data_IF_285587754844
#
_entry.id   IF_285587754844
#
_cell.length_a   1.000
_cell.length_b   1.000
_cell.length_c   1.000
_cell.angle_alpha   90.00
_cell.angle_beta   90.00
_cell.angle_gamma   90.00
#
_symmetry.space_group_name_H-M   'P 1'
#
loop_
_entity.id
_entity.type
_entity.pdbx_description
1 polymer ?
#
# COMPACT_ATOMS: atom_id res chain seq x y z
N UNK A 1 35.41 8.28 -44.76
CA UNK A 1 36.34 7.93 -43.75
C UNK A 1 37.31 9.01 -43.18
N UNK A 2 37.42 9.49 -41.97
CA UNK A 2 38.11 9.74 -41.18
C UNK A 2 38.07 9.63 -39.60
N UNK A 3 39.02 9.18 -38.78
CA UNK A 3 38.53 9.04 -37.46
C UNK A 3 39.74 9.85 -36.36
N UNK A 4 38.96 10.54 -35.41
CA UNK A 4 39.44 11.22 -34.43
C UNK A 4 38.47 11.43 -33.45
N UNK A 5 38.77 11.05 -32.05
CA UNK A 5 39.36 10.99 -31.54
C UNK A 5 39.66 11.98 -29.79
N UNK A 6 39.02 11.92 -29.47
CA UNK A 6 38.85 13.56 -28.18
C UNK A 6 38.10 12.53 -26.83
N UNK A 7 38.74 12.27 -25.86
CA UNK A 7 38.63 11.54 -24.82
C UNK A 7 38.28 12.88 -23.34
N UNK A 8 37.47 12.81 -22.59
CA UNK A 8 37.35 12.87 -21.24
C UNK A 8 36.65 13.82 -20.29
N UNK A 9 36.26 12.57 -19.28
CA UNK A 9 35.57 12.93 -18.23
C UNK A 9 34.72 13.96 -17.66
N UNK A 10 33.38 13.37 -16.73
CA UNK A 10 33.54 13.00 -15.59
C UNK A 10 32.50 13.27 -14.81
N UNK A 11 32.19 12.56 -14.23
CA UNK A 11 30.63 12.19 -13.41
C UNK A 11 30.71 11.48 -12.00
N UNK A 12 31.11 10.64 -11.32
CA UNK A 12 31.44 9.61 -10.16
C UNK A 12 29.82 10.02 -9.34
N UNK A 13 29.20 9.17 -9.27
CA UNK A 13 27.85 9.56 -8.22
C UNK A 13 27.03 8.41 -7.81
N UNK A 14 27.64 7.55 -6.76
CA UNK A 14 26.58 6.79 -5.56
C UNK A 14 26.32 5.56 -6.17
N UNK A 15 27.75 4.93 -6.13
CA UNK A 15 27.72 3.41 -5.72
C UNK A 15 27.15 2.86 -4.15
N UNK A 16 25.59 3.02 -4.10
CA UNK A 16 25.08 2.16 -3.01
C UNK A 16 25.68 0.63 -2.58
N UNK A 17 26.64 0.38 -1.87
CA UNK A 17 27.27 -1.13 -1.68
C UNK A 17 26.28 -1.80 -0.56
N UNK A 18 25.54 -2.59 -1.23
CA UNK A 18 25.09 -3.84 -1.30
C UNK A 18 25.94 -4.63 -1.37
N UNK A 19 26.32 -4.92 0.01
CA UNK A 19 27.15 -6.36 0.22
C UNK A 19 26.42 -7.67 0.41
N UNK A 20 26.39 -8.06 -1.38
CA UNK A 20 25.89 -9.06 -2.05
C UNK A 20 27.05 -10.15 -1.40
N UNK A 21 26.88 -10.51 0.07
CA UNK A 21 27.75 -11.58 0.62
C UNK A 21 27.14 -13.01 -0.09
N UNK A 22 28.18 -13.11 -1.10
CA UNK A 22 27.86 -14.18 -2.17
C UNK A 22 27.79 -15.80 -1.19
N UNK A 23 26.42 -15.67 -1.17
CA UNK A 23 26.80 -17.28 -0.40
C UNK A 23 26.70 -18.61 -0.50
N UNK A 24 27.93 -19.19 0.64
CA UNK A 24 28.91 -19.89 0.00
C UNK A 24 27.65 -21.15 -0.53
N UNK A 25 27.36 -21.58 -1.58
CA UNK A 25 26.31 -22.53 -2.16
C UNK A 25 25.83 -23.66 -1.03
N UNK A 26 25.45 -23.94 -0.42
CA UNK A 26 24.72 -25.07 0.29
C UNK A 26 24.95 -26.48 -0.24
N UNK A 27 26.32 -27.50 0.19
CA UNK A 27 26.03 -28.55 -0.30
C UNK A 27 24.94 -29.17 -0.41
N UNK A 28 24.62 -29.41 -1.73
CA UNK A 28 23.23 -30.36 -2.13
C UNK A 28 22.97 -31.22 -1.64
N UNK A 29 22.09 -31.54 -0.68
CA UNK A 29 21.62 -32.91 -0.19
C UNK A 29 21.75 -34.15 -0.62
N UNK A 30 22.51 -35.19 -0.05
CA UNK A 30 22.72 -36.72 -0.69
C UNK A 30 21.18 -37.41 -1.28
N UNK A 31 20.55 -37.72 -2.24
CA UNK A 31 19.70 -38.41 -2.52
C UNK A 31 19.04 -39.43 -1.77
N UNK A 32 17.57 -38.78 -1.04
CA UNK A 32 17.54 -39.31 -0.19
C UNK A 32 17.02 -39.32 1.75
N UNK A 33 18.13 -37.92 1.77
CA UNK A 33 18.01 -37.25 2.80
C UNK A 33 17.67 -35.78 2.47
N UNK A 34 16.48 -35.03 3.08
CA UNK A 34 16.02 -34.07 2.87
C UNK A 34 16.94 -32.83 3.27
N UNK A 35 17.25 -31.57 2.62
CA UNK A 35 17.87 -30.67 3.30
C UNK A 35 16.85 -29.94 4.35
N UNK A 36 17.51 -29.90 5.81
CA UNK A 36 16.89 -29.17 6.80
C UNK A 36 16.87 -27.75 6.89
N UNK A 37 15.50 -27.09 6.67
CA UNK A 37 15.86 -25.88 6.89
C UNK A 37 15.79 -25.70 8.45
N UNK A 38 16.40 -24.82 8.65
CA UNK A 38 16.84 -24.46 10.06
C UNK A 38 16.53 -22.75 10.51
N UNK A 39 16.45 -21.91 9.63
CA UNK A 39 15.71 -20.23 9.51
C UNK A 39 14.86 -20.04 8.41
N UNK A 40 14.28 -19.23 8.53
CA UNK A 40 13.37 -18.51 7.35
C UNK A 40 13.54 -16.89 7.68
N UNK A 41 13.88 -15.99 7.34
CA UNK A 41 14.69 -14.55 7.41
C UNK A 41 13.43 -14.44 6.73
N UNK A 42 13.20 -12.75 7.14
CA UNK A 42 12.05 -11.54 6.74
C UNK A 42 11.39 -12.23 5.47
N UNK A 43 10.74 -12.91 7.16
CA UNK A 43 9.08 -13.36 6.26
C UNK A 43 7.93 -12.10 6.32
N UNK A 44 7.61 -11.75 5.20
CA UNK A 44 7.14 -10.47 4.72
C UNK A 44 5.28 -10.98 3.98
N UNK A 45 4.40 -10.01 3.58
CA UNK A 45 3.65 -10.38 2.73
C UNK A 45 3.34 -10.17 1.87
N UNK A 46 3.24 -10.84 0.77
CA UNK A 46 3.18 -10.26 -0.52
C UNK A 46 2.05 -9.44 -0.94
N UNK A 47 2.48 -8.65 -2.29
CA UNK A 47 1.38 -7.86 -2.88
C UNK A 47 -0.01 -7.84 -2.77
N UNK A 48 -0.75 -9.60 -2.45
CA UNK A 48 -2.08 -9.67 -2.57
C UNK A 48 -2.48 -9.77 -1.19
N UNK A 49 -1.38 -9.84 -0.16
CA UNK A 49 -1.86 -10.26 1.32
C UNK A 49 -2.24 -11.99 1.01
N UNK A 50 -2.03 -12.86 0.14
CA UNK A 50 -2.63 -14.16 0.06
C UNK A 50 -1.37 -14.80 -0.22
N UNK A 51 -0.33 -13.89 0.11
CA UNK A 51 1.44 -14.97 -0.37
C UNK A 51 1.68 -14.45 0.72
N UNK A 52 3.06 -14.93 1.04
CA UNK A 52 3.56 -14.59 2.68
C UNK A 52 5.01 -14.98 2.01
N UNK A 53 6.38 -14.26 2.14
CA UNK A 53 7.41 -14.86 1.75
C UNK A 53 8.58 -14.55 2.62
N UNK A 54 9.39 -15.74 3.14
CA UNK A 54 10.88 -15.39 3.25
C UNK A 54 11.82 -16.46 2.71
N UNK A 55 12.92 -15.48 3.05
CA UNK A 55 14.47 -16.16 2.66
C UNK A 55 14.95 -17.66 3.37
N UNK A 56 15.12 -18.64 2.61
CA UNK A 56 15.91 -19.70 3.99
C UNK A 56 17.06 -20.01 3.95
N UNK A 57 16.99 -20.89 5.08
CA UNK A 57 18.61 -21.47 5.45
C UNK A 57 18.59 -22.74 5.89
N UNK A 58 19.49 -23.58 5.59
CA UNK A 58 20.42 -23.11 4.30
C UNK A 58 20.07 -23.10 2.60
N UNK A 59 20.61 -22.26 2.26
CA UNK A 59 20.38 -22.30 0.37
C UNK A 59 20.32 -23.89 0.07
N UNK A 60 18.94 -23.61 -0.83
CA UNK A 60 18.82 -25.52 -1.60
C UNK A 60 20.22 -25.31 -2.94
N UNK A 61 20.12 -25.04 -3.32
CA UNK A 61 21.33 -24.62 -4.36
C UNK A 61 21.74 -23.01 -4.95
N UNK A 62 22.92 -23.23 -6.07
CA UNK A 62 22.72 -22.08 -7.06
C UNK A 62 23.60 -21.09 -6.09
N UNK A 63 23.35 -20.07 -6.74
CA UNK A 63 23.73 -18.70 -5.87
C UNK A 63 22.97 -17.49 -6.06
N UNK A 64 21.96 -18.05 -6.68
CA UNK A 64 20.52 -16.94 -6.42
C UNK A 64 19.69 -16.99 -5.22
N UNK A 65 18.89 -16.03 -4.90
CA UNK A 65 18.50 -16.27 -3.61
C UNK A 65 17.32 -17.36 -3.38
N UNK A 66 17.10 -17.54 -2.47
CA UNK A 66 16.40 -18.88 -2.08
C UNK A 66 14.97 -18.15 -1.00
N UNK A 67 13.78 -18.76 -1.73
CA UNK A 67 12.66 -18.27 -0.84
C UNK A 67 11.72 -19.49 -0.66
N UNK A 68 10.47 -19.28 0.73
CA UNK A 68 9.43 -19.79 1.13
C UNK A 68 8.55 -19.40 1.12
N UNK A 69 7.79 -19.76 0.11
CA UNK A 69 5.97 -19.07 0.13
C UNK A 69 5.39 -19.75 0.54
N UNK A 70 4.30 -18.80 1.52
CA UNK A 70 3.07 -19.05 2.09
C UNK A 70 1.87 -19.04 1.42
N UNK A 71 1.37 -19.50 1.23
CA UNK A 71 -0.40 -18.97 0.15
C UNK A 71 -1.30 -19.21 0.89
N UNK A 72 -2.19 -18.52 1.23
CA UNK A 72 -3.46 -18.28 2.22
C UNK A 72 -4.36 -17.92 1.35
N UNK A 73 -5.56 -18.73 1.25
CA UNK A 73 -6.92 -18.24 1.09
C UNK A 73 -7.51 -17.18 2.07
N UNK A 74 -8.41 -16.52 1.50
CA UNK A 74 -8.66 -14.92 3.10
C UNK A 74 -9.65 -15.67 4.45
N UNK A 75 -10.13 -16.84 4.40
CA UNK A 75 -10.83 -17.87 5.08
C UNK A 75 -9.88 -18.79 5.99
N UNK A 76 -8.55 -18.26 5.74
CA UNK A 76 -7.65 -19.51 6.46
C UNK A 76 -7.88 -19.65 7.85
N UNK A 77 -7.69 -20.59 8.65
CA UNK A 77 -8.12 -19.89 10.09
C UNK A 77 -7.60 -21.47 10.79
N UNK A 78 -7.09 -21.87 11.90
CA UNK A 78 -6.65 -23.09 12.88
C UNK A 78 -5.92 -23.95 12.19
N UNK A 79 -5.15 -25.12 12.71
CA UNK A 79 -4.77 -26.39 12.11
C UNK A 79 -5.08 -26.91 10.59
N UNK A 80 -4.33 -26.79 9.89
CA UNK A 80 -4.83 -27.51 8.55
C UNK A 80 -3.50 -28.39 8.23
N UNK A 81 -3.56 -29.63 7.64
CA UNK A 81 -2.73 -30.62 6.94
C UNK A 81 -2.27 -30.08 5.73
N UNK A 82 -1.19 -30.14 5.39
CA UNK A 82 -0.61 -30.20 4.14
C UNK A 82 -0.63 -30.96 3.49
N UNK A 83 -0.85 -30.95 2.00
CA UNK A 83 -0.71 -32.15 1.30
C UNK A 83 -0.66 -31.57 -0.32
N UNK A 84 -0.03 -32.28 -0.84
CA UNK A 84 0.25 -31.92 -2.18
C UNK A 84 -0.89 -31.74 -3.14
N UNK A 85 -0.90 -30.08 -3.68
CA UNK A 85 -1.78 -30.15 -4.85
C UNK A 85 -2.09 -30.64 -5.53
N UNK A 86 -3.24 -30.66 -6.64
CA UNK A 86 -3.27 -31.18 -7.91
C UNK A 86 -2.96 -30.73 -9.19
N UNK A 87 -2.84 -28.72 -8.44
CA UNK A 87 -2.42 -27.72 -9.71
C UNK A 87 -1.66 -26.92 -9.15
N UNK A 88 -0.87 -26.05 -9.64
CA UNK A 88 -0.27 -24.90 -8.98
C UNK A 88 -0.95 -23.55 -8.38
N UNK A 89 -2.26 -23.41 -9.81
CA UNK A 89 -2.77 -22.55 -9.82
C UNK A 89 -3.82 -22.67 -8.27
N UNK A 90 -4.28 -23.74 -7.86
CA UNK A 90 -4.94 -23.70 -6.63
C UNK A 90 -3.70 -23.05 -5.18
N UNK A 91 -2.83 -23.22 -5.44
CA UNK A 91 -1.64 -22.74 -4.52
C UNK A 91 -1.77 -21.25 -5.14
N UNK A 92 -1.00 -20.57 -6.26
CA UNK A 92 -0.12 -19.66 -5.93
C UNK A 92 -1.46 -18.23 -6.60
N UNK A 93 -2.49 -18.97 -6.61
CA UNK A 93 -3.89 -17.99 -6.37
C UNK A 93 -4.41 -17.62 -5.47
N UNK A 94 -4.04 -18.58 -4.38
CA UNK A 94 -4.65 -18.41 -2.72
C UNK A 94 -5.82 -19.17 -2.55
N UNK A 95 -6.17 -20.14 -3.80
CA UNK A 95 -7.80 -20.77 -3.43
C UNK A 95 -7.43 -21.92 -2.84
N UNK A 96 -6.08 -22.34 -2.47
CA UNK A 96 -5.91 -22.85 -1.09
C UNK A 96 -4.60 -23.17 -0.65
N UNK A 97 -4.41 -23.73 0.68
CA UNK A 97 -3.19 -23.69 1.78
C UNK A 97 -2.33 -24.28 1.15
N UNK A 98 -1.28 -23.81 0.97
CA UNK A 98 0.21 -24.43 0.55
C UNK A 98 1.26 -23.41 0.80
N UNK A 99 1.90 -24.49 0.91
CA UNK A 99 3.95 -24.06 1.31
C UNK A 99 4.77 -24.53 -0.15
N UNK A 100 5.31 -23.73 -0.46
CA UNK A 100 5.84 -23.82 -1.80
C UNK A 100 7.88 -23.47 -1.54
N UNK A 101 8.85 -23.98 -1.73
CA UNK A 101 10.26 -23.35 -1.82
C UNK A 101 10.42 -22.68 -3.19
N UNK A 102 11.01 -22.24 -3.41
CA UNK A 102 12.10 -21.57 -4.90
C UNK A 102 13.23 -21.92 -4.51
N UNK A 103 13.67 -22.61 -5.50
CA UNK A 103 15.45 -22.61 -5.78
C UNK A 103 15.68 -21.41 -6.82
N UNK A 104 16.86 -20.82 -6.49
CA UNK A 104 17.52 -20.03 -7.53
C UNK A 104 16.11 -19.07 -8.14
N UNK A 105 15.94 -18.42 -6.98
CA UNK A 105 14.49 -17.01 -7.46
C UNK A 105 15.02 -16.06 -7.80
N UNK A 106 14.86 -16.19 -9.64
CA UNK A 106 15.30 -14.27 -10.06
C UNK A 106 13.65 -13.84 -10.64
N UNK A 107 14.34 -12.45 -10.99
CA UNK A 107 12.94 -12.13 -11.63
C UNK A 107 12.34 -12.83 -13.00
N UNK A 108 13.26 -13.76 -13.75
CA UNK A 108 13.11 -14.01 -15.19
C UNK A 108 12.62 -15.49 -15.08
N UNK A 109 13.18 -16.51 -13.97
CA UNK A 109 13.27 -17.82 -13.75
C UNK A 109 13.50 -18.40 -12.17
N UNK A 110 12.64 -19.12 -12.25
CA UNK A 110 12.61 -20.22 -10.78
C UNK A 110 13.21 -21.70 -11.31
N UNK A 111 15.03 -21.94 -10.22
CA UNK A 111 15.68 -23.12 -10.93
C UNK A 111 14.48 -24.29 -10.68
N UNK A 112 14.14 -24.54 -9.37
CA UNK A 112 13.22 -25.18 -8.92
C UNK A 112 12.15 -25.65 -8.09
N UNK A 113 10.90 -25.58 -8.15
CA UNK A 113 9.54 -25.69 -7.27
C UNK A 113 9.55 -26.71 -6.16
N UNK A 114 9.29 -26.40 -4.97
CA UNK A 114 8.97 -27.68 -4.10
C UNK A 114 7.90 -27.49 -3.02
N UNK A 115 7.19 -28.27 -3.64
CA UNK A 115 5.81 -28.58 -2.81
C UNK A 115 5.84 -29.46 -1.60
N UNK A 116 4.94 -28.82 -0.72
CA UNK A 116 4.49 -29.68 0.50
C UNK A 116 3.79 -31.01 0.39
N UNK A 117 4.27 -31.88 0.74
CA UNK A 117 3.60 -33.11 0.72
C UNK A 117 2.82 -33.65 2.06
N UNK A 118 3.66 -33.21 3.12
CA UNK A 118 2.76 -33.61 4.50
C UNK A 118 3.38 -32.31 5.73
N UNK A 119 2.55 -32.29 6.67
CA UNK A 119 2.87 -31.63 7.82
C UNK A 119 1.82 -30.93 7.81
N UNK A 120 1.74 -30.16 9.04
CA UNK A 120 0.46 -29.23 9.91
C UNK A 120 1.60 -27.83 9.72
N UNK A 121 0.48 -26.67 9.47
CA UNK A 121 0.35 -25.34 9.35
C UNK A 121 -1.12 -25.06 10.39
N UNK A 122 -0.68 -23.84 11.65
CA UNK A 122 -1.52 -23.55 12.27
C UNK A 122 -0.42 -22.11 12.63
N UNK A 123 -2.30 -21.81 11.79
CA UNK A 123 -2.61 -20.33 12.12
C UNK A 123 -3.42 -19.69 13.50
N UNK A 124 -3.87 -20.88 14.68
CA UNK A 124 -4.11 -20.30 15.53
C UNK A 124 -5.50 -19.63 15.16
N UNK A 125 -5.64 -18.29 16.08
CA UNK A 125 -7.02 -17.56 15.17
C UNK A 125 -7.01 -16.23 14.42
N UNK A 126 -5.46 -16.49 14.06
CA UNK A 126 -5.31 -15.14 12.94
C UNK A 126 -5.89 -15.70 11.88
N UNK A 127 -6.12 -14.64 10.81
CA UNK A 127 -6.67 -14.71 9.41
C UNK A 127 -5.83 -13.92 8.69
N UNK A 128 -5.63 -14.24 7.44
CA UNK A 128 -5.03 -13.23 6.23
C UNK A 128 -5.83 -12.01 5.84
N UNK A 129 -5.63 -11.22 5.17
CA UNK A 129 -4.49 -11.27 4.12
C UNK A 129 -3.16 -10.28 4.99
N UNK A 130 -3.53 -9.61 6.33
CA UNK A 130 -1.67 -9.14 6.40
C UNK A 130 -1.09 -8.96 7.32
N UNK A 131 -1.85 -10.08 8.43
CA UNK A 131 -1.55 -10.52 9.87
C UNK A 131 -1.89 -11.98 10.13
N UNK A 132 -0.56 -12.60 9.93
CA UNK A 132 -0.67 -14.48 10.24
C UNK A 132 0.39 -14.27 11.37
N UNK A 133 0.02 -14.83 12.50
CA UNK A 133 0.49 -15.48 13.42
C UNK A 133 -0.05 -16.84 13.37
N UNK A 134 1.51 -17.50 13.62
CA UNK A 134 1.30 -19.83 13.27
C UNK A 134 2.65 -19.81 13.26
N UNK A 135 2.21 -21.47 12.78
CA UNK A 135 3.90 -22.13 12.80
C UNK A 135 3.31 -23.37 11.56
N UNK A 136 4.70 -23.68 11.07
CA UNK A 136 4.47 -25.02 10.42
C UNK A 136 5.73 -26.08 10.95
N UNK A 137 5.12 -26.98 11.23
CA UNK A 137 5.31 -28.28 11.70
C UNK A 137 5.53 -29.38 10.87
N UNK A 138 6.91 -30.18 10.81
CA UNK A 138 7.18 -31.80 10.44
C UNK A 138 7.05 -31.75 9.13
N UNK A 139 7.13 -29.90 8.36
CA UNK A 139 6.38 -29.88 6.56
C UNK A 139 7.88 -30.66 5.97
N UNK A 140 7.65 -31.45 4.95
CA UNK A 140 8.23 -31.95 3.95
C UNK A 140 7.74 -31.44 2.84
N UNK A 141 8.70 -30.89 2.15
CA UNK A 141 8.64 -30.54 0.74
C UNK A 141 9.19 -31.17 -0.68
N UNK A 142 8.75 -31.97 -1.48
CA UNK A 142 9.08 -32.45 -2.51
C UNK A 142 9.53 -31.96 -3.83
N UNK A 143 10.56 -31.63 -4.53
CA UNK A 143 11.00 -31.26 -5.62
C UNK A 143 9.42 -31.65 -7.06
N UNK A 144 9.58 -30.54 -7.48
CA UNK A 144 8.24 -31.23 -8.75
C UNK A 144 8.28 -30.06 -9.90
N UNK A 145 7.76 -30.90 -10.95
CA UNK A 145 7.58 -30.07 -12.26
C UNK A 145 6.39 -29.34 -12.16
N UNK A 146 6.33 -28.11 -12.70
CA UNK A 146 5.47 -27.39 -13.17
C UNK A 146 5.11 -27.87 -14.79
N UNK A 147 3.65 -28.15 -14.93
CA UNK A 147 3.38 -28.13 -16.76
C UNK A 147 3.08 -26.42 -17.11
N UNK A 148 3.08 -26.03 -17.88
CA UNK A 148 2.96 -24.27 -17.79
C UNK A 148 1.51 -24.10 -19.06
N UNK A 149 1.11 -25.81 -19.65
CA UNK A 149 -0.40 -25.52 -20.22
C UNK A 149 -1.22 -25.43 -19.09
N UNK A 150 -1.14 -26.60 -18.29
CA UNK A 150 -2.15 -26.88 -17.32
C UNK A 150 -2.02 -26.46 -15.88
N UNK A 151 -0.67 -25.97 -15.41
CA UNK A 151 -0.20 -25.33 -13.91
C UNK A 151 -0.23 -27.57 -13.37
N UNK A 152 -0.58 -27.96 -13.81
CA UNK A 152 -0.45 -29.39 -13.09
C UNK A 152 1.43 -29.94 -12.77
N UNK A 153 0.76 -30.33 -11.02
CA UNK A 153 2.11 -30.17 -10.34
C UNK A 153 2.20 -31.97 -10.63
N UNK A 154 3.69 -31.96 -10.83
CA UNK A 154 4.38 -33.93 -10.93
C UNK A 154 5.77 -33.95 -10.18
N UNK A 155 5.35 -34.60 -9.29
CA UNK A 155 6.81 -34.90 -8.30
C UNK A 155 7.72 -35.46 -9.60
N UNK A 156 9.02 -34.68 -8.94
CA UNK A 156 9.92 -35.79 -9.59
C UNK A 156 10.68 -36.61 -9.12
N UNK A 157 10.66 -37.61 -9.71
CA UNK A 157 10.78 -39.28 -9.27
C UNK A 157 12.26 -39.07 -8.81
N UNK A 158 12.76 -39.81 -7.64
CA UNK A 158 13.94 -39.94 -6.56
C UNK A 158 14.83 -37.84 -6.97
N UNK A 159 13.73 -37.30 -6.91
CA UNK A 159 14.04 -35.58 -6.90
C UNK A 159 14.72 -35.48 -5.58
N UNK A 160 15.12 -34.00 -5.24
CA UNK A 160 15.51 -33.62 -3.64
C UNK A 160 13.91 -33.01 -2.88
N UNK A 161 14.11 -33.30 -2.06
CA UNK A 161 13.37 -33.27 -0.49
C UNK A 161 13.72 -32.04 0.18
N UNK A 162 13.16 -30.65 0.81
CA UNK A 162 13.23 -30.05 1.94
C UNK A 162 12.09 -30.28 3.43
N UNK A 163 12.86 -30.19 4.26
CA UNK A 163 11.94 -30.57 5.67
C UNK A 163 12.15 -29.17 6.44
N UNK A 164 11.19 -29.07 6.96
CA UNK A 164 11.26 -28.07 8.14
C UNK A 164 10.55 -28.84 9.21
N UNK A 165 11.57 -29.21 10.46
CA UNK A 165 10.96 -29.70 11.83
C UNK A 165 10.37 -28.44 12.93
N UNK A 166 10.58 -27.08 12.35
CA UNK A 166 9.43 -26.26 12.95
C UNK A 166 9.59 -24.91 12.69
N UNK A 167 8.63 -23.89 12.68
CA UNK A 167 9.07 -22.72 11.66
C UNK A 167 7.89 -21.87 12.39
N UNK A 168 8.44 -20.71 13.60
CA UNK A 168 6.96 -20.16 13.90
C UNK A 168 7.04 -18.92 13.29
N UNK A 169 6.08 -18.10 12.80
CA UNK A 169 6.03 -16.38 11.95
C UNK A 169 4.71 -15.99 12.75
N UNK A 170 5.25 -15.06 12.35
CA UNK A 170 4.22 -13.84 13.45
C UNK A 170 4.55 -12.46 12.58
N UNK A 171 3.33 -12.18 12.05
CA UNK A 171 2.70 -10.82 10.92
C UNK A 171 1.77 -10.36 12.04
N UNK A 172 2.18 -8.73 12.54
CA UNK A 172 1.87 -8.65 14.05
C UNK A 172 0.43 -7.38 13.00
N UNK A 173 -1.00 -7.63 13.74
CA UNK A 173 -2.04 -6.94 13.61
C UNK A 173 -1.70 -5.58 13.70
N UNK A 174 -2.68 -4.40 12.99
CA UNK A 174 -1.79 -3.24 13.64
C UNK A 174 -2.74 -3.13 14.57
N UNK A 175 -2.06 -1.89 15.41
CA UNK A 175 -2.60 -1.30 17.18
C UNK A 175 -3.88 -0.97 16.78
N UNK A 176 -4.91 -1.62 17.51
CA UNK A 176 -6.33 -1.25 17.81
C UNK A 176 -6.82 0.17 17.10
N UNK A 177 -7.55 0.62 16.43
CA UNK A 177 -7.80 2.01 15.80
C UNK A 177 -7.31 1.97 14.29
N UNK A 178 -6.25 1.24 14.25
CA UNK A 178 -5.72 1.29 12.42
C UNK A 178 -7.01 1.61 12.00
N UNK A 179 -7.52 2.39 10.67
CA UNK A 179 -8.45 2.04 9.90
C UNK A 179 -8.06 2.41 8.55
N UNK A 180 -6.57 2.66 7.95
CA UNK A 180 -6.38 2.62 6.42
C UNK A 180 -6.35 1.44 6.49
N UNK A 181 -5.60 0.77 4.80
CA UNK A 181 -5.01 -0.68 4.58
C UNK A 181 -3.86 -1.26 5.11
N UNK A 182 -4.01 -2.12 5.37
CA UNK A 182 -3.58 -2.96 6.67
C UNK A 182 -1.87 -3.06 5.65
N UNK A 183 -1.48 -3.23 4.67
CA UNK A 183 -0.51 -3.09 3.78
C UNK A 183 0.59 -1.66 4.01
N UNK A 184 -0.88 -0.70 4.72
CA UNK A 184 0.31 0.40 4.58
C UNK A 184 0.54 1.12 6.62
N UNK A 185 0.69 -0.05 7.31
CA UNK A 185 1.35 -0.29 8.76
C UNK A 185 2.58 -1.23 8.80
N UNK A 186 3.35 -0.15 9.45
CA UNK A 186 4.88 -0.63 9.61
C UNK A 186 5.56 -1.18 8.39
N UNK A 187 5.34 -0.73 7.34
CA UNK A 187 5.68 -1.04 5.94
C UNK A 187 7.30 -1.30 6.04
N UNK A 188 8.26 -0.52 6.66
CA UNK A 188 9.92 -0.83 6.97
C UNK A 188 9.65 -2.05 7.84
N UNK A 189 8.92 -2.61 8.91
CA UNK A 189 8.89 -3.55 9.63
C UNK A 189 8.66 -4.95 8.74
N UNK A 190 7.68 -4.54 7.60
CA UNK A 190 7.42 -5.49 6.62
C UNK A 190 8.26 -5.63 5.35
N UNK A 191 9.88 -4.62 5.38
CA UNK A 191 10.46 -4.82 4.45
C UNK A 191 9.48 -4.40 3.18
N UNK A 192 8.80 -3.65 2.70
CA UNK A 192 7.94 -3.32 1.92
C UNK A 192 9.03 -2.18 0.85
N UNK A 193 9.27 -2.08 -0.35
CA UNK A 193 9.58 -1.17 -1.15
C UNK A 193 9.49 0.34 -1.36
N UNK A 194 8.20 0.25 -1.04
CA UNK A 194 7.86 1.74 -0.81
C UNK A 194 7.38 2.21 1.20
N UNK A 195 7.75 2.81 1.54
CA UNK A 195 7.92 2.90 2.78
C UNK A 195 7.53 4.11 2.92
N UNK A 196 6.27 4.54 3.59
CA UNK A 196 5.61 5.88 4.33
C UNK A 196 5.31 6.19 5.92
N UNK A 197 5.14 6.98 6.64
CA UNK A 197 4.67 7.08 7.70
C UNK A 197 3.46 7.48 7.68
N UNK A 198 2.05 6.38 7.72
CA UNK A 198 0.73 6.63 7.18
C UNK A 198 -0.06 7.29 8.21
N UNK A 199 -0.22 8.22 8.53
CA UNK A 199 -1.24 9.31 9.10
C UNK A 199 -2.81 9.45 8.90
N UNK A 200 -3.27 9.99 9.85
CA UNK A 200 -4.89 9.79 9.97
C UNK A 200 -5.64 8.22 9.34
N UNK A 201 -4.34 7.63 9.73
CA UNK A 201 -4.95 6.05 10.18
C UNK A 201 -5.70 5.31 11.12
N UNK A 202 -5.93 6.75 12.28
CA UNK A 202 -6.63 6.07 12.99
C UNK A 202 -5.90 5.96 14.72
N UNK A 203 -4.71 5.28 14.23
CA UNK A 203 -3.70 4.63 14.93
C UNK A 203 -2.21 4.94 14.24
N UNK A 204 -1.33 5.41 15.23
CA UNK A 204 0.12 5.45 15.13
C UNK A 204 1.29 4.45 14.13
N UNK A 205 1.24 4.69 13.13
CA UNK A 205 2.39 3.64 12.06
C UNK A 205 3.28 3.91 12.57
N UNK A 206 4.05 2.89 13.13
CA UNK A 206 5.43 2.65 13.57
C UNK A 206 6.58 3.10 13.17
N UNK A 207 6.14 3.17 11.66
CA UNK A 207 7.06 4.01 10.17
C UNK A 207 7.48 5.57 10.70
N UNK A 208 6.27 5.59 11.30
CA UNK A 208 6.63 7.67 11.57
C UNK A 208 7.54 7.47 12.72
N UNK A 209 8.23 6.60 13.19
CA UNK A 209 9.62 7.38 14.34
C UNK A 209 10.89 6.97 13.32
N UNK A 210 10.78 6.89 11.56
CA UNK A 210 11.78 6.90 11.06
C UNK A 210 11.46 8.49 10.37
N UNK A 211 12.31 9.98 10.72
CA UNK A 211 12.17 10.95 10.02
C UNK A 211 12.33 11.19 8.75
N UNK A 212 13.67 10.19 7.64
CA UNK A 212 13.46 9.92 6.63
C UNK A 212 12.44 9.77 5.61
N UNK A 213 11.64 9.38 6.47
CA UNK A 213 10.33 8.86 5.39
C UNK A 213 9.57 9.94 5.16
N UNK A 214 8.70 10.10 3.92
CA UNK A 214 7.47 10.49 3.60
C UNK A 214 6.37 10.68 4.44
N UNK A 215 6.02 11.71 5.27
CA UNK A 215 4.07 11.27 5.79
C UNK A 215 3.34 11.84 4.94
N UNK A 216 2.71 10.90 4.88
CA UNK A 216 1.23 10.85 4.05
C UNK A 216 0.07 10.67 4.85
N UNK A 217 -1.06 11.23 4.83
CA UNK A 217 -1.10 12.19 3.74
C UNK A 217 -0.41 13.79 3.78
N UNK A 218 0.24 13.64 5.12
CA UNK A 218 0.17 15.53 5.37
C UNK A 218 1.31 16.72 4.19
N UNK A 219 0.58 17.93 4.76
CA UNK A 219 1.47 18.42 3.74
C UNK A 219 2.72 18.81 4.43
N UNK A 220 3.94 18.97 3.21
CA UNK A 220 5.15 19.15 3.95
C UNK A 220 5.31 20.21 4.28
N UNK A 221 6.10 20.03 5.69
CA UNK A 221 6.62 20.60 7.01
C UNK A 221 5.83 20.10 8.40
N UNK A 222 4.63 19.58 8.11
CA UNK A 222 3.78 18.62 9.24
C UNK A 222 4.32 17.60 9.99
N UNK A 223 3.87 17.23 10.65
CA UNK A 223 4.45 15.67 11.26
C UNK A 223 3.22 14.95 11.39
N UNK A 224 3.22 13.44 11.76
CA UNK A 224 2.46 12.90 12.69
C UNK A 224 2.04 12.31 13.66
N UNK A 225 1.31 12.93 14.77
CA UNK A 225 1.10 13.30 15.59
C UNK A 225 0.88 12.21 16.46
N UNK A 226 0.79 12.33 17.96
CA UNK A 226 0.88 10.84 18.54
C UNK A 226 -0.64 10.47 18.57
N UNK A 227 -1.54 11.03 18.32
CA UNK A 227 -3.02 10.75 17.65
C UNK A 227 -3.29 10.17 16.04
N UNK A 228 -1.89 10.13 15.40
CA UNK A 228 -1.91 9.70 14.38
C UNK A 228 -2.85 11.01 13.21
N UNK A 229 -2.65 12.01 13.84
CA UNK A 229 -3.54 12.87 12.84
C UNK A 229 -2.12 13.66 12.22
N UNK A 230 -2.25 14.97 11.30
CA UNK A 230 -1.52 15.66 10.91
C UNK A 230 -1.08 16.55 11.58
N UNK A 231 -0.17 17.03 12.29
CA UNK A 231 0.00 18.29 13.41
C UNK A 231 1.16 18.94 12.72
N UNK A 232 1.08 20.09 13.11
CA UNK A 232 2.04 21.32 12.65
C UNK A 232 1.32 22.21 11.57
N UNK A 233 2.30 23.48 11.07
CA UNK A 233 1.71 24.32 9.97
C UNK A 233 2.71 23.76 8.93
N UNK A 234 2.28 23.44 7.63
CA UNK A 234 2.60 23.65 6.33
C UNK A 234 3.23 24.46 6.11
N UNK A 235 4.40 23.84 5.26
CA UNK A 235 5.39 24.98 4.87
C UNK A 235 5.48 26.19 3.84
N UNK A 236 4.28 26.01 2.93
CA UNK A 236 3.40 26.25 2.27
C UNK A 236 2.71 27.33 3.06
N UNK A 237 1.78 26.78 4.44
CA UNK A 237 0.91 27.92 4.59
C UNK A 237 1.88 29.48 5.02
N UNK A 238 1.22 30.58 4.46
CA UNK A 238 1.70 31.71 4.65
C UNK A 238 1.32 32.76 5.48
N UNK A 239 0.23 32.42 6.15
CA UNK A 239 -0.62 33.24 7.77
C UNK A 239 0.37 33.02 8.90
N UNK A 240 -0.37 33.09 9.87
CA UNK A 240 0.55 32.56 11.29
C UNK A 240 0.32 31.50 11.54
N UNK A 241 1.30 30.82 12.09
CA UNK A 241 1.19 29.30 12.46
C UNK A 241 -0.20 29.17 13.60
N UNK A 242 -0.38 30.35 14.25
CA UNK A 242 -1.40 30.01 15.26
C UNK A 242 -2.70 30.59 14.43
N UNK A 243 -2.84 30.68 13.64
CA UNK A 243 -4.00 30.58 12.30
C UNK A 243 -4.43 29.36 11.81
N UNK A 244 -3.47 28.45 11.88
CA UNK A 244 -3.73 27.10 10.91
C UNK A 244 -4.40 25.98 11.81
N UNK A 245 -5.64 25.44 11.19
CA UNK A 245 -6.27 24.23 12.13
C UNK A 245 -6.04 24.42 13.56
N UNK A 246 -6.49 25.57 13.98
CA UNK A 246 -7.38 25.80 15.11
C UNK A 246 -7.94 24.85 16.20
N UNK A 247 -8.74 24.58 14.98
CA UNK A 247 -10.22 24.26 15.45
C UNK A 247 -11.35 24.75 15.37
N UNK A 248 -12.67 24.69 16.27
CA UNK A 248 -13.80 25.20 15.65
C UNK A 248 -13.91 26.57 16.79
N UNK A 249 -14.14 28.13 16.08
CA UNK A 249 -14.33 28.75 17.13
C UNK A 249 -12.85 30.05 16.84
N UNK A 250 -12.50 29.87 15.71
CA UNK A 250 -11.06 30.72 15.12
C UNK A 250 -10.89 31.47 13.91
N UNK A 251 -12.18 30.74 13.25
CA UNK A 251 -12.42 31.20 12.02
C UNK A 251 -11.68 30.71 10.92
N UNK A 252 -12.03 31.15 9.79
CA UNK A 252 -11.12 29.86 8.31
C UNK A 252 -10.86 30.87 7.82
N UNK A 253 -9.31 30.89 7.77
CA UNK A 253 -7.96 32.03 6.91
C UNK A 253 -7.97 31.73 5.53
N UNK A 254 -8.08 32.67 4.79
CA UNK A 254 -7.84 32.83 3.41
C UNK A 254 -7.13 33.06 3.08
N UNK A 255 -6.63 33.66 1.75
CA UNK A 255 -5.36 33.74 0.76
C UNK A 255 -3.98 33.16 1.54
N UNK A 256 -4.24 32.14 2.29
CA UNK A 256 -2.97 31.89 3.50
C UNK A 256 -1.81 30.90 2.35
N UNK A 257 -2.14 30.40 1.24
CA UNK A 257 -1.54 29.62 0.38
C UNK A 257 -1.89 28.40 0.33
N UNK A 258 -2.20 27.50 1.46
CA UNK A 258 -3.23 26.57 1.61
C UNK A 258 -4.65 26.29 1.91
N UNK A 259 -5.57 25.62 1.44
CA UNK A 259 -6.80 25.56 2.56
C UNK A 259 -6.41 25.55 3.98
N UNK A 260 -7.45 26.42 4.28
CA UNK A 260 -7.27 26.16 6.20
C UNK A 260 -8.03 25.17 6.31
N UNK A 261 -8.04 23.90 7.29
CA UNK A 261 -8.85 22.97 7.64
C UNK A 261 -10.35 23.58 8.65
N UNK A 262 -9.73 24.48 9.28
CA UNK A 262 -11.10 25.08 10.14
C UNK A 262 -12.11 25.69 8.77
N UNK A 263 -12.40 25.68 7.47
CA UNK A 263 -12.85 26.59 6.64
C UNK A 263 -14.40 24.76 6.24
N UNK A 264 -13.49 24.20 6.64
CA UNK A 264 -14.76 22.57 6.38
C UNK A 264 -15.20 22.29 7.64
N UNK A 265 -15.58 23.32 8.86
CA UNK A 265 -16.34 23.39 10.04
C UNK A 265 -17.54 24.35 10.00
N UNK A 266 -18.79 24.18 10.02
CA UNK A 266 -19.61 24.86 9.77
C UNK A 266 -19.59 26.13 10.87
N UNK A 267 -20.19 27.16 10.06
CA UNK A 267 -20.16 28.38 10.43
C UNK A 267 -19.27 29.54 11.16
N UNK A 268 -17.64 28.89 11.08
CA UNK A 268 -16.93 29.32 11.01
C UNK A 268 -16.32 30.82 10.29
N UNK A 269 -15.97 31.98 11.34
CA UNK A 269 -15.60 33.39 10.40
C UNK A 269 -15.00 33.35 9.17
N UNK A 270 -14.91 33.36 8.12
CA UNK A 270 -14.36 33.54 7.11
C UNK A 270 -13.00 34.59 7.33
N UNK A 271 -12.41 34.71 7.18
CA UNK A 271 -10.69 35.72 7.87
C UNK A 271 -10.15 35.98 6.52
N UNK A 272 -9.42 37.07 6.31
CA UNK A 272 -8.92 37.44 4.71
C UNK A 272 -9.85 37.51 4.11
N UNK A 273 -11.21 37.92 3.85
CA UNK A 273 -11.76 37.64 2.87
C UNK A 273 -12.84 39.19 2.61
N UNK A 274 -13.06 39.74 1.46
CA UNK A 274 -13.99 41.14 1.74
C UNK A 274 -15.27 40.46 2.04
N UNK A 275 -16.63 41.23 2.62
CA UNK A 275 -17.52 40.79 2.67
C UNK A 275 -18.71 40.04 2.09
N UNK A 276 -19.13 38.89 2.25
CA UNK A 276 -20.03 38.14 1.42
C UNK A 276 -19.12 36.88 0.89
N UNK A 277 -17.72 37.41 0.92
CA UNK A 277 -17.22 36.36 0.28
C UNK A 277 -16.53 34.75 0.80
N UNK A 278 -16.33 33.88 0.22
CA UNK A 278 -16.09 32.47 1.09
C UNK A 278 -15.37 32.08 1.06
N UNK A 279 -14.55 31.37 1.80
CA UNK A 279 -13.10 30.52 1.53
C UNK A 279 -12.74 29.41 0.85
N UNK A 280 -12.17 29.11 -0.68
CA UNK A 280 -12.39 27.28 -0.76
C UNK A 280 -10.95 27.36 -1.36
N UNK A 281 -10.38 26.65 -1.15
CA UNK A 281 -9.01 26.06 -1.71
C UNK A 281 -7.81 27.10 -1.23
N UNK A 282 -8.22 27.50 -0.12
CA UNK A 282 -7.34 28.91 0.76
C UNK A 282 -7.17 30.18 -0.35
N UNK A 283 -8.45 30.78 -1.17
CA UNK A 283 -8.73 31.49 -1.24
C UNK A 283 -10.11 32.25 -1.66
N UNK A 284 -10.23 33.48 -1.82
CA UNK A 284 -11.59 33.86 -1.02
C UNK A 284 -12.30 34.43 -2.42
N UNK A 285 -13.53 33.88 -2.34
CA UNK A 285 -14.28 34.05 -3.62
C UNK A 285 -16.00 34.50 -3.39
N UNK A 286 -16.26 35.23 -4.39
CA UNK A 286 -17.62 35.81 -3.75
C UNK A 286 -18.15 34.92 -4.22
N UNK A 287 -19.26 34.67 -2.85
CA UNK A 287 -20.80 33.59 -2.79
C UNK A 287 -21.42 34.05 -4.06
N UNK A 288 -22.02 35.52 -4.10
CA UNK A 288 -22.19 35.66 -5.63
C UNK A 288 -22.60 35.24 -7.03
N UNK A 289 -21.08 34.33 -6.88
CA UNK A 289 -20.59 33.70 -8.29
C UNK A 289 -21.42 31.86 -7.96
N UNK A 290 -22.19 31.74 -6.86
CA UNK A 290 -22.67 30.51 -6.28
C UNK A 290 -23.95 30.76 -7.08
N UNK A 291 -24.64 29.97 -8.35
CA UNK A 291 -25.77 30.27 -8.96
C UNK A 291 -26.75 29.27 -8.63
N UNK A 292 -26.53 28.19 -8.36
CA UNK A 292 -27.42 27.45 -7.36
C UNK A 292 -28.13 27.90 -6.23
N UNK A 293 -29.01 27.34 -5.44
CA UNK A 293 -29.87 27.36 -4.22
C UNK A 293 -28.85 27.28 -3.19
N UNK A 294 -28.67 28.57 -2.27
CA UNK A 294 -27.92 28.25 -1.34
C UNK A 294 -27.82 26.84 -0.08
N UNK A 295 -29.23 26.30 -0.22
CA UNK A 295 -29.06 25.16 0.48
C UNK A 295 -28.39 23.71 -0.16
N UNK A 296 -28.20 24.14 -1.26
CA UNK A 296 -26.90 23.10 -1.67
C UNK A 296 -25.51 22.85 -1.84
N UNK A 297 -25.20 24.56 -1.25
CA UNK A 297 -23.98 24.63 -0.97
C UNK A 297 -23.47 23.77 0.24
N UNK A 298 -22.48 23.17 0.62
CA UNK A 298 -21.82 22.41 1.38
C UNK A 298 -23.01 21.67 2.13
N UNK A 299 -23.64 21.07 1.42
CA UNK A 299 -25.09 20.15 1.94
C UNK A 299 -24.64 19.06 2.73
N UNK A 300 -23.38 18.52 2.23
CA UNK A 300 -22.89 16.81 2.02
C UNK A 300 -23.45 16.23 0.75
N UNK A 301 -23.20 16.94 -0.17
CA UNK A 301 -23.62 16.35 -1.79
C UNK A 301 -23.14 17.07 -2.74
N UNK A 302 -22.38 16.84 -3.39
CA UNK A 302 -21.34 17.76 -4.44
C UNK A 302 -22.16 18.28 -5.65
N UNK A 303 -22.61 19.57 -5.97
CA UNK A 303 -23.64 20.08 -6.65
C UNK A 303 -22.85 20.84 -7.57
N UNK A 304 -23.40 20.68 -8.64
CA UNK A 304 -21.96 20.96 -9.88
C UNK A 304 -22.72 21.54 -11.20
N UNK A 305 -22.09 22.97 -11.16
CA UNK A 305 -22.62 23.33 -12.67
C UNK A 305 -22.88 24.77 -11.99
N UNK A 306 -22.46 25.21 -11.14
CA UNK A 306 -23.27 26.20 -9.89
C UNK A 306 -22.38 27.60 -9.80
N UNK A 307 -21.43 27.33 -10.56
CA UNK A 307 -20.50 29.00 -10.82
C UNK A 307 -19.22 28.88 -9.62
N UNK A 308 -19.55 28.29 -8.68
CA UNK A 308 -18.34 28.29 -7.69
C UNK A 308 -18.32 26.52 -7.51
N UNK A 309 -17.23 25.89 -6.77
CA UNK A 309 -16.56 24.62 -7.09
C UNK A 309 -17.70 24.21 -5.67
N UNK A 310 -18.38 23.28 -5.54
CA UNK A 310 -18.87 22.16 -4.14
C UNK A 310 -17.73 21.66 -3.60
N UNK A 311 -17.68 22.55 -2.07
CA UNK A 311 -16.68 21.54 -0.82
C UNK A 311 -17.12 20.54 -0.65
N UNK A 312 -18.22 19.71 -1.24
CA UNK A 312 -18.74 18.37 -0.95
C UNK A 312 -17.95 17.56 -2.09
N UNK A 313 -17.46 17.80 -3.31
CA UNK A 313 -16.86 17.18 -4.14
C UNK A 313 -15.54 16.84 -3.69
N UNK A 314 -15.17 15.82 -4.00
CA UNK A 314 -13.81 14.70 -4.02
C UNK A 314 -12.71 15.76 -4.79
N UNK A 315 -13.13 16.48 -6.03
CA UNK A 315 -11.92 17.12 -6.88
C UNK A 315 -13.10 17.71 -8.04
N UNK A 316 -12.30 18.97 -8.46
CA UNK A 316 -13.02 19.75 -9.79
C UNK A 316 -13.61 18.96 -10.87
N UNK A 317 -13.30 16.85 -10.93
CA UNK A 317 -13.97 16.76 -12.11
C UNK A 317 -15.12 16.55 -12.12
N UNK A 318 -15.65 16.58 -13.53
CA UNK A 318 -17.30 16.22 -13.45
C UNK A 318 -17.54 15.02 -12.68
N UNK A 319 -16.70 13.82 -12.96
CA UNK A 319 -16.97 12.48 -12.17
C UNK A 319 -17.55 12.46 -10.91
N UNK A 320 -17.23 13.40 -10.04
CA UNK A 320 -16.85 13.42 -8.68
C UNK A 320 -18.74 14.63 -8.49
N UNK A 321 -19.15 15.00 -9.33
CA UNK A 321 -20.61 15.17 -9.73
C UNK A 321 -22.11 14.31 -8.94
N UNK A 322 -22.69 14.48 -7.87
CA UNK A 322 -23.95 13.57 -7.70
C UNK A 322 -24.95 14.27 -8.42
N UNK A 323 -25.13 15.99 -8.47
CA UNK A 323 -25.74 16.46 -9.44
C UNK A 323 -25.61 17.32 -10.07
N UNK A 324 -26.37 17.57 -11.45
CA UNK A 324 -25.73 18.22 -12.71
C UNK A 324 -26.74 19.19 -13.30
N UNK A 325 -27.45 19.32 -12.08
CA UNK A 325 -29.22 19.73 -13.10
C UNK A 325 -30.39 20.44 -11.56
N UNK A 326 -29.01 20.98 -10.56
CA UNK A 326 -30.30 21.38 -9.71
C UNK A 326 -30.49 23.41 -10.47
N UNK A 327 -31.42 23.65 -9.26
CA UNK A 327 -32.17 24.90 -9.67
C UNK A 327 -30.81 25.81 -9.89
N UNK A 328 -30.56 26.53 -10.78
CA UNK A 328 -29.17 27.65 -10.89
C UNK A 328 -28.50 26.78 -11.62
N UNK A 329 -28.17 25.38 -11.75
CA UNK A 329 -26.87 24.90 -12.74
C UNK A 329 -26.98 25.72 -14.04
N UNK A 330 -25.97 25.28 -14.85
CA UNK A 330 -25.74 25.81 -16.11
C UNK A 330 -26.08 24.40 -16.69
N UNK A 331 -26.37 23.52 -16.38
CA UNK A 331 -26.97 22.14 -17.00
C UNK A 331 -28.16 22.13 -16.40
N UNK A 332 -28.82 21.52 -17.49
CA UNK A 332 -30.63 21.41 -17.30
C UNK A 332 -30.79 19.81 -17.71
N UNK A 333 -29.86 18.77 -17.56
CA UNK A 333 -29.94 17.21 -17.64
C UNK A 333 -28.58 16.73 -16.59
N UNK A 334 -29.38 15.63 -16.27
CA UNK A 334 -28.24 14.67 -15.33
C UNK A 334 -26.90 14.16 -15.84
N UNK A 335 -25.81 14.33 -14.53
CA UNK A 335 -24.64 14.29 -14.87
C UNK A 335 -24.32 13.13 -16.34
N UNK A 336 -23.03 13.57 -17.28
CA UNK A 336 -22.26 15.13 -16.58
C UNK A 336 -22.99 16.06 -17.60
N UNK A 337 -24.32 16.12 -18.46
CA UNK A 337 -24.72 17.29 -18.91
C UNK A 337 -23.48 18.11 -19.42
N UNK A 338 -24.27 19.24 -19.74
CA UNK A 338 -22.91 20.24 -20.25
C UNK A 338 -22.11 20.98 -19.72
N UNK A 339 -21.96 20.42 -18.11
CA UNK A 339 -20.68 20.63 -17.15
C UNK A 339 -19.31 20.22 -17.74
N UNK A 340 -18.10 21.00 -17.97
CA UNK A 340 -17.23 21.15 -18.04
C UNK A 340 -16.51 19.78 -17.36
N UNK A 341 -15.84 18.73 -18.43
CA UNK A 341 -15.47 17.59 -17.57
C UNK A 341 -14.22 17.81 -16.42
N UNK A 342 -13.49 18.88 -17.15
CA UNK A 342 -12.01 19.50 -15.73
C UNK A 342 -12.79 20.81 -15.09
N UNK A 343 -13.73 21.23 -14.56
CA UNK A 343 -13.95 22.38 -13.85
C UNK A 343 -15.65 22.05 -13.73
N UNK A 344 -16.03 21.26 -12.72
CA UNK A 344 -17.67 20.99 -12.30
C UNK A 344 -18.33 22.32 -11.86
N UNK A 345 -17.36 23.18 -11.36
CA UNK A 345 -17.88 24.36 -10.80
C UNK A 345 -18.96 25.17 -12.76
N UNK A 346 -18.11 24.54 -13.49
CA UNK A 346 -18.54 25.93 -15.09
C UNK A 346 -19.31 24.96 -16.17
N UNK A 347 -20.24 25.12 -17.19
CA UNK A 347 -20.27 24.70 -18.39
C UNK A 347 -19.39 24.53 -19.35
N UNK A 348 -19.17 23.64 -20.24
CA UNK A 348 -18.93 23.94 -21.66
C UNK A 348 -20.08 24.65 -22.58
N UNK A 349 -19.39 25.38 -23.06
CA UNK A 349 -20.19 26.62 -24.17
C UNK A 349 -20.42 25.75 -25.25
#
# INVERSE_FOLDING_TARGET
GNANGGSNNGGEGGTGNVVNDGGSGGGGGTPGECIEITDVTEFAAGQTGLSFFGGIEPMLAGADPDSLGLYLPPESTGSNTLTLPAAADVCLNGTGICVVGFEDETQEAVGAYYFATSGTLDLGTTAPPFYIAGSLSDVTLVEATLDPDTGAITEVVDGRCVHIENFAFQLDPPTPGWTCAAAYYDEVGQGAEEQYCDCECGAVDPDCSNPELEIFPCAPGQTCGATAQCEGTPTDWTCGDDTYDQGAGNGCDCNCGLPDPDCALAGETVNGCEAGEVCQGGGCFDAAVWTCDDTYFADGTCDCGCGLHDVDCADALVASCDYCNDEGSCSTTDCPGTINPVDNSICTI
#
